data_IF_251351986962
#
_entry.id   IF_251351986962
#
_cell.length_a   1.000
_cell.length_b   1.000
_cell.length_c   1.000
_cell.angle_alpha   90.00
_cell.angle_beta   90.00
_cell.angle_gamma   90.00
#
_symmetry.space_group_name_H-M   'P 1'
#
loop_
_entity.id
_entity.type
_entity.pdbx_description
1 polymer ?
#
# COMPACT_ATOMS: atom_id res chain seq x y z
N UNK A 1 3.30 1.38 19.77
CA UNK A 1 3.68 -0.40 20.15
C UNK A 1 4.83 -0.80 19.79
N UNK A 2 4.51 -1.12 18.30
CA UNK A 2 5.44 -2.00 17.13
C UNK A 2 6.77 -1.48 16.90
N UNK A 3 7.14 0.08 16.76
CA UNK A 3 7.78 0.87 16.63
C UNK A 3 8.58 2.49 17.67
N UNK A 4 7.89 1.72 19.33
CA UNK A 4 8.06 2.72 20.10
C UNK A 4 8.83 1.85 20.65
N UNK A 5 10.33 2.85 21.22
CA UNK A 5 11.30 2.43 22.35
C UNK A 5 10.84 2.18 23.08
N UNK A 6 10.11 2.29 23.78
CA UNK A 6 9.53 1.98 25.50
C UNK A 6 8.83 0.21 24.61
N UNK A 7 8.65 0.03 23.55
CA UNK A 7 7.78 -0.86 23.31
C UNK A 7 8.68 -2.14 22.69
N UNK A 8 8.13 -2.17 21.37
CA UNK A 8 9.26 -3.41 20.77
C UNK A 8 10.22 -2.84 19.83
N UNK A 9 10.34 -1.30 19.57
CA UNK A 9 11.72 -0.79 19.20
C UNK A 9 11.79 -1.34 17.64
N UNK A 10 10.80 -1.80 16.79
CA UNK A 10 10.95 -1.99 15.44
C UNK A 10 11.02 -1.17 14.70
N UNK A 11 11.86 -0.81 13.83
CA UNK A 11 12.15 0.27 12.63
C UNK A 11 11.09 -0.07 11.82
N UNK A 12 10.81 1.39 11.64
CA UNK A 12 9.52 2.05 10.64
C UNK A 12 9.55 1.08 9.24
N UNK A 13 11.57 0.74 8.76
CA UNK A 13 11.39 -0.33 7.69
C UNK A 13 10.93 -1.77 7.39
N UNK A 14 11.00 -1.97 9.07
CA UNK A 14 10.37 -3.71 9.10
C UNK A 14 8.70 -3.85 9.42
N UNK A 15 8.17 -2.43 9.37
CA UNK A 15 6.89 -2.49 9.91
C UNK A 15 6.05 -2.62 8.68
N UNK A 16 5.38 -3.45 8.02
CA UNK A 16 4.71 -3.10 6.42
C UNK A 16 3.31 -3.54 6.73
N UNK A 17 2.49 -2.70 6.36
CA UNK A 17 1.17 -2.44 5.94
C UNK A 17 0.88 -2.85 4.33
N UNK A 18 -0.10 -4.34 4.53
CA UNK A 18 -0.54 -4.27 3.02
C UNK A 18 -1.52 -3.67 2.99
N UNK A 19 -2.23 -3.62 1.58
CA UNK A 19 -3.58 -2.76 1.46
C UNK A 19 -3.97 -3.52 0.33
N UNK A 20 -5.49 -3.89 -0.23
CA UNK A 20 -5.97 -3.83 -0.96
C UNK A 20 -6.22 -2.35 -2.17
N UNK A 21 -6.14 -1.27 -1.26
CA UNK A 21 -6.46 -0.08 -2.20
C UNK A 21 -7.56 0.59 -2.04
N UNK A 22 -7.61 0.82 -0.42
CA UNK A 22 -8.76 2.42 -0.52
C UNK A 22 -8.10 3.36 -0.52
N UNK A 23 -8.43 3.80 -1.41
CA UNK A 23 -7.36 5.78 -1.55
C UNK A 23 -7.62 6.35 -0.82
N UNK A 24 -8.66 7.13 0.02
CA UNK A 24 -8.37 7.93 1.16
C UNK A 24 -7.88 7.23 2.13
N UNK A 25 -7.50 5.91 2.26
CA UNK A 25 -6.91 5.59 3.85
C UNK A 25 -5.77 5.20 3.49
N UNK A 26 -5.16 5.37 2.42
CA UNK A 26 -3.75 5.65 2.11
C UNK A 26 -3.39 6.66 1.85
N UNK A 27 -3.71 7.86 1.33
CA UNK A 27 -3.30 9.55 2.06
C UNK A 27 -3.53 9.69 3.39
N UNK A 28 -5.06 9.01 4.25
CA UNK A 28 -4.40 9.40 5.36
C UNK A 28 -3.11 8.67 6.61
N UNK A 29 -3.06 7.42 6.15
CA UNK A 29 -1.78 6.89 6.28
C UNK A 29 -1.05 7.93 6.41
N UNK A 30 -0.70 8.17 4.94
CA UNK A 30 0.71 9.90 5.12
C UNK A 30 0.68 10.97 6.08
N UNK A 31 -0.33 11.01 7.08
CA UNK A 31 -0.32 12.05 7.85
C UNK A 31 -0.34 11.42 9.12
N UNK A 32 -0.66 9.93 9.05
CA UNK A 32 -0.48 9.46 10.59
C UNK A 32 0.56 8.93 11.19
N UNK A 33 1.50 8.04 10.05
CA UNK A 33 2.40 7.70 10.62
C UNK A 33 3.03 6.79 9.04
N UNK A 34 4.56 7.14 9.23
CA UNK A 34 5.48 6.41 8.02
C UNK A 34 5.48 4.57 8.48
N UNK A 35 5.22 4.19 7.58
CA UNK A 35 5.76 2.68 7.44
C UNK A 35 6.03 1.88 6.27
N UNK A 36 6.72 1.01 6.17
CA UNK A 36 6.80 0.26 4.61
C UNK A 36 5.52 -0.02 3.90
N UNK A 37 4.89 0.03 2.77
CA UNK A 37 3.94 0.12 2.33
C UNK A 37 4.03 -1.45 0.97
N UNK A 38 2.93 -2.29 1.37
CA UNK A 38 2.60 -3.36 0.28
C UNK A 38 1.40 -3.28 -0.33
N UNK A 39 0.88 -3.50 -1.96
CA UNK A 39 0.17 -3.42 -2.38
C UNK A 39 -0.58 -4.71 -2.73
N UNK A 40 -1.33 -5.21 -2.47
CA UNK A 40 -1.72 -6.40 -3.25
C UNK A 40 -2.50 -6.11 -4.33
N UNK A 41 -2.17 -6.05 -5.54
CA UNK A 41 -2.41 -5.86 -6.55
C UNK A 41 -3.23 -7.14 -7.81
N UNK A 42 -2.52 -8.23 -7.86
CA UNK A 42 -2.85 -9.30 -8.34
C UNK A 42 -4.05 -9.24 -9.65
N UNK A 43 -3.43 -8.38 -10.48
CA UNK A 43 -4.17 -7.98 -11.47
C UNK A 43 -2.88 -7.43 -12.68
N UNK A 44 -3.32 -7.01 -13.76
CA UNK A 44 -2.15 -6.37 -14.66
C UNK A 44 -3.46 -4.79 -15.03
N UNK A 45 -4.71 -5.53 -15.22
CA UNK A 45 -5.84 -4.18 -15.69
C UNK A 45 -6.99 -4.34 -15.24
N UNK A 46 -7.59 -3.08 -14.99
CA UNK A 46 -9.02 -2.94 -14.38
C UNK A 46 -10.00 -4.04 -14.33
N UNK A 47 -10.25 -4.20 -15.89
CA UNK A 47 -11.41 -5.47 -16.11
C UNK A 47 -10.63 -6.37 -15.34
N UNK A 48 -9.39 -7.15 -15.33
CA UNK A 48 -9.29 -8.35 -14.32
C UNK A 48 -9.52 -8.11 -12.79
N UNK A 49 -8.81 -6.79 -12.82
CA UNK A 49 -8.61 -6.84 -11.32
C UNK A 49 -9.94 -6.02 -10.69
N UNK A 50 -11.37 -5.99 -11.40
CA UNK A 50 -12.61 -5.97 -10.98
C UNK A 50 -13.29 -7.13 -10.49
N UNK A 51 -12.55 -8.26 -11.27
CA UNK A 51 -13.30 -9.72 -10.90
C UNK A 51 -12.69 -10.20 -9.29
N UNK A 52 -11.51 -10.03 -9.51
CA UNK A 52 -10.14 -10.65 -8.39
C UNK A 52 -10.63 -9.72 -7.17
N UNK A 53 -10.21 -8.14 -7.45
CA UNK A 53 -10.75 -7.69 -6.23
C UNK A 53 -11.60 -6.23 -6.15
N UNK A 54 -12.83 -6.43 -5.91
CA UNK A 54 -13.57 -6.00 -6.20
C UNK A 54 -13.88 -4.67 -5.99
N UNK A 55 -13.27 -4.08 -4.84
CA UNK A 55 -12.68 -2.97 -4.60
C UNK A 55 -11.83 -1.20 -5.70
N UNK A 56 -11.69 -2.36 -6.72
CA UNK A 56 -11.23 -1.63 -7.92
C UNK A 56 -11.73 -1.12 -8.60
N UNK A 57 -13.67 -1.23 -8.62
CA UNK A 57 -14.38 -0.85 -8.91
C UNK A 57 -14.79 0.53 -8.98
N UNK A 58 -14.21 0.62 -7.27
CA UNK A 58 -14.62 1.91 -6.64
C UNK A 58 -13.33 2.91 -6.43
N UNK A 59 -11.74 2.20 -6.65
CA UNK A 59 -10.49 2.94 -7.19
C UNK A 59 -9.91 2.34 -7.91
N UNK A 60 -10.11 2.62 -9.04
CA UNK A 60 -9.02 2.42 -10.37
C UNK A 60 -7.84 2.15 -10.01
N UNK A 61 -7.00 1.28 -10.77
CA UNK A 61 -5.47 1.25 -11.02
C UNK A 61 -4.64 2.55 -11.07
N UNK A 62 -5.33 3.72 -11.74
CA UNK A 62 -4.39 4.45 -12.13
C UNK A 62 -5.10 5.94 -10.58
N UNK A 63 -6.01 6.04 -10.30
CA UNK A 63 -6.03 6.32 -8.89
C UNK A 63 -5.40 6.21 -7.51
N UNK A 64 -5.73 4.75 -7.74
CA UNK A 64 -4.51 3.92 -6.28
C UNK A 64 -3.33 3.90 -6.43
N UNK A 65 -2.83 3.85 -7.85
CA UNK A 65 -1.10 3.83 -7.70
C UNK A 65 -0.80 5.53 -7.76
N UNK A 66 -1.75 5.77 -8.08
CA UNK A 66 -1.37 7.97 -8.09
C UNK A 66 -1.56 7.98 -5.83
N UNK A 67 -1.82 6.84 -5.48
CA UNK A 67 -2.49 7.52 -4.20
C UNK A 67 -1.21 6.90 -3.48
N UNK A 68 -0.78 5.58 -3.68
CA UNK A 68 0.62 4.44 -3.64
C UNK A 68 1.94 5.75 -3.55
N UNK A 69 2.11 5.87 -4.90
CA UNK A 69 2.97 7.01 -5.33
C UNK A 69 3.26 8.33 -4.64
N UNK A 70 2.39 9.14 -4.00
CA UNK A 70 2.41 10.24 -3.38
C UNK A 70 2.81 9.81 -1.84
N UNK A 71 1.98 8.27 -1.10
CA UNK A 71 2.25 7.96 -0.03
C UNK A 71 4.07 8.24 -0.23
N UNK A 72 4.50 7.27 -1.06
CA UNK A 72 5.94 6.80 -1.37
C UNK A 72 6.62 7.82 -1.37
N UNK A 73 6.42 8.84 -1.91
CA UNK A 73 6.96 10.13 -2.59
C UNK A 73 7.40 10.77 -0.79
N UNK A 74 6.43 10.50 0.32
CA UNK A 74 6.79 11.24 1.72
C UNK A 74 7.66 10.38 2.57
N UNK A 75 8.57 9.70 2.06
CA UNK A 75 8.95 8.63 3.53
C UNK A 75 10.64 8.62 2.89
N UNK A 76 10.98 9.54 1.66
CA UNK A 76 12.05 9.43 1.16
C UNK A 76 12.30 8.73 0.59
N UNK A 77 13.73 8.86 -0.45
CA UNK A 77 14.34 8.29 -2.12
C UNK A 77 14.34 6.78 -2.08
N UNK A 78 15.00 6.47 -0.80
CA UNK A 78 14.94 4.99 -1.02
C UNK A 78 13.96 4.11 -0.64
N UNK A 79 12.93 4.85 -0.53
CA UNK A 79 11.59 3.58 0.19
C UNK A 79 11.07 3.15 -1.27
N UNK A 80 10.48 1.71 -1.31
CA UNK A 80 9.99 1.35 -2.76
C UNK A 80 8.67 0.62 -2.18
N UNK A 81 7.57 0.91 -2.81
CA UNK A 81 6.25 0.06 -2.86
C UNK A 81 6.59 -1.75 -2.96
N UNK A 82 6.36 -1.98 -2.13
CA UNK A 82 6.24 -3.79 -2.29
C UNK A 82 5.16 -4.11 -3.34
N UNK A 83 4.86 -5.00 -4.57
CA UNK A 83 3.51 -5.65 -4.95
C UNK A 83 3.31 -7.13 -4.86
N UNK A 84 2.55 -7.15 -4.32
CA UNK A 84 2.25 -8.60 -3.66
C UNK A 84 1.35 -9.12 -4.88
N UNK A 85 1.62 -10.00 -5.90
CA UNK A 85 0.94 -10.62 -6.73
C UNK A 85 0.75 -11.83 -6.92
N UNK A 86 -0.76 -12.04 -7.09
CA UNK A 86 -1.11 -13.81 -7.18
C UNK A 86 -0.97 -15.00 -8.39
N UNK A 87 -0.43 -15.51 -8.38
CA UNK A 87 -0.09 -16.17 -9.32
C UNK A 87 -1.33 -17.18 -9.30
N UNK A 88 -2.49 -17.04 -9.81
CA UNK A 88 -4.02 -18.43 -10.04
C UNK A 88 -3.79 -19.13 -11.45
N UNK A 89 -4.04 -20.27 -11.20
CA UNK A 89 -4.00 -21.05 -12.53
C UNK A 89 -5.22 -21.05 -13.24
#
# INVERSE_FOLDING_TARGET
>A
IMMDDLGYGISKRKVTLSTSGVVPMIDKLGEVIDVSLALSLHAPNDALRNQLVPINKKYPLEMLLAACKRYVARLGEKRVLTIEYTLLK
#
